data_IF_207461085587
#
_entry.id   IF_207461085587
#
_cell.length_a   1.000
_cell.length_b   1.000
_cell.length_c   1.000
_cell.angle_alpha   90.00
_cell.angle_beta   90.00
_cell.angle_gamma   90.00
#
_symmetry.space_group_name_H-M   'P 1'
#
loop_
_entity.id
_entity.type
_entity.pdbx_description
1 polymer ?
#
# COMPACT_ATOMS: atom_id res chain seq x y z
N UNK A 1 -10.87 -12.66 27.13
CA UNK A 1 -10.41 -12.26 25.71
C UNK A 1 -9.48 -12.97 24.95
N UNK A 2 -10.29 -13.52 23.91
CA UNK A 2 -10.08 -14.50 22.66
C UNK A 2 -8.67 -13.87 22.00
N UNK A 3 -7.77 -14.58 21.44
CA UNK A 3 -6.87 -14.11 20.68
C UNK A 3 -6.71 -15.26 19.71
N UNK A 4 -7.70 -16.25 19.84
CA UNK A 4 -8.20 -16.81 18.27
C UNK A 4 -8.57 -16.12 17.16
N UNK A 5 -8.15 -16.17 15.73
CA UNK A 5 -7.63 -15.87 14.30
C UNK A 5 -9.47 -16.59 14.31
N UNK A 6 -10.07 -15.85 13.41
CA UNK A 6 -11.14 -16.21 12.98
C UNK A 6 -11.29 -17.12 11.76
N UNK A 7 -11.83 -17.77 11.03
CA UNK A 7 -11.42 -18.85 9.83
C UNK A 7 -11.26 -18.32 8.51
N UNK A 8 -11.80 -17.22 8.52
CA UNK A 8 -11.57 -16.15 7.85
C UNK A 8 -10.27 -16.01 7.50
N UNK A 9 -9.71 -14.97 8.67
CA UNK A 9 -8.47 -14.81 8.89
C UNK A 9 -7.22 -15.45 8.84
N UNK A 10 -7.49 -16.55 9.04
CA UNK A 10 -6.71 -18.08 9.29
C UNK A 10 -6.36 -18.74 7.78
N UNK A 11 -7.26 -18.58 7.17
CA UNK A 11 -7.29 -18.78 5.24
C UNK A 11 -6.68 -18.05 4.72
N UNK A 12 -6.87 -16.80 5.22
CA UNK A 12 -6.12 -15.38 4.19
C UNK A 12 -4.59 -15.42 4.96
N UNK A 13 -4.07 -16.20 6.39
CA UNK A 13 -2.78 -16.27 6.57
C UNK A 13 -1.93 -17.37 5.70
N UNK A 14 -2.60 -18.20 5.60
CA UNK A 14 -1.98 -19.51 4.61
C UNK A 14 -1.95 -19.14 3.48
N UNK A 15 -2.92 -18.28 2.78
CA UNK A 15 -2.30 -17.92 1.46
C UNK A 15 -1.53 -17.14 1.15
N UNK A 16 -0.99 -16.39 2.25
CA UNK A 16 -0.52 -14.81 1.81
C UNK A 16 0.95 -15.75 2.99
N UNK A 17 0.95 -16.28 3.31
CA UNK A 17 2.05 -17.77 3.46
C UNK A 17 2.78 -18.51 2.46
N UNK A 18 1.48 -18.76 1.40
CA UNK A 18 2.21 -20.06 0.73
C UNK A 18 2.72 -18.87 -0.41
N UNK A 19 1.72 -17.63 -0.65
CA UNK A 19 2.55 -16.64 -1.51
C UNK A 19 3.70 -15.97 -1.61
N UNK A 20 3.97 -16.00 -0.24
CA UNK A 20 5.36 -15.70 0.49
C UNK A 20 6.47 -16.82 0.37
N UNK A 21 6.47 -17.99 0.72
CA UNK A 21 7.25 -19.39 0.31
C UNK A 21 7.15 -19.48 -1.63
N UNK A 22 6.13 -19.31 -1.98
CA UNK A 22 6.33 -19.53 -3.68
C UNK A 22 6.84 -18.24 -4.25
N UNK A 23 6.98 -17.25 -4.03
CA UNK A 23 6.99 -15.68 -4.87
C UNK A 23 7.59 -15.23 -4.53
N UNK A 24 7.65 -14.88 -3.01
CA UNK A 24 8.63 -13.61 -2.39
C UNK A 24 9.90 -14.08 -1.98
N UNK A 25 10.23 -15.04 -1.13
CA UNK A 25 11.43 -15.41 -0.77
C UNK A 25 12.21 -16.16 -2.13
N UNK A 26 11.72 -16.76 -3.03
CA UNK A 26 13.00 -17.17 -3.99
C UNK A 26 12.96 -16.06 -4.91
N UNK A 27 12.71 -14.85 -5.00
CA UNK A 27 13.12 -13.77 -5.94
C UNK A 27 13.47 -12.56 -4.87
N UNK A 28 14.01 -12.97 -3.77
CA UNK A 28 14.96 -11.93 -3.50
C UNK A 28 15.99 -10.73 -3.59
N UNK A 29 16.87 -12.09 -4.38
CA UNK A 29 18.28 -12.27 -5.18
C UNK A 29 17.70 -11.20 -6.66
N UNK A 30 16.74 -11.41 -7.04
CA UNK A 30 16.05 -10.84 -8.49
C UNK A 30 15.99 -9.39 -7.93
N UNK A 31 15.22 -9.36 -7.04
CA UNK A 31 14.57 -7.83 -6.86
C UNK A 31 15.78 -7.12 -6.41
N UNK A 32 16.87 -7.67 -5.39
CA UNK A 32 17.54 -6.66 -5.32
C UNK A 32 18.92 -6.37 -6.85
N UNK A 33 19.06 -7.53 -7.20
CA UNK A 33 19.38 -7.19 -8.65
C UNK A 33 18.87 -6.04 -9.56
N UNK A 34 17.63 -6.14 -9.46
CA UNK A 34 16.99 -4.90 -10.69
C UNK A 34 16.83 -3.52 -9.65
N UNK A 35 17.10 -3.40 -8.43
CA UNK A 35 17.08 -1.95 -7.85
C UNK A 35 18.55 -1.64 -8.08
N UNK A 36 19.90 -2.67 -7.94
CA UNK A 36 21.09 -2.97 -8.19
C UNK A 36 21.86 -1.61 -9.73
N UNK A 37 21.13 -2.38 -10.57
CA UNK A 37 21.66 -2.97 -11.92
C UNK A 37 20.40 -1.58 -12.89
N UNK A 38 18.85 -1.23 -12.64
CA UNK A 38 17.75 -0.60 -12.96
C UNK A 38 18.18 0.42 -13.04
N UNK A 39 17.08 0.98 -13.84
CA UNK A 39 16.58 3.23 -13.58
C UNK A 39 16.01 2.92 -11.68
N UNK A 40 16.40 3.57 -10.66
CA UNK A 40 16.09 3.83 -9.81
C UNK A 40 15.43 4.39 -9.84
N UNK A 41 14.35 5.18 -11.29
CA UNK A 41 12.90 5.81 -10.71
C UNK A 41 11.74 5.10 -12.04
N UNK A 42 12.33 3.68 -12.20
CA UNK A 42 11.01 2.84 -12.64
C UNK A 42 11.11 1.60 -11.86
N UNK A 43 9.63 1.37 -11.41
CA UNK A 43 9.31 0.00 -11.12
C UNK A 43 10.25 -0.96 -11.43
N UNK A 44 10.81 -1.84 -10.42
CA UNK A 44 11.01 -3.39 -10.86
C UNK A 44 10.05 -4.61 -11.32
N UNK A 45 11.19 -5.07 -12.24
CA UNK A 45 10.26 -5.99 -13.59
C UNK A 45 9.30 -6.97 -12.39
N UNK A 46 10.00 -7.65 -11.79
CA UNK A 46 9.52 -8.97 -10.58
C UNK A 46 8.67 -8.35 -9.99
N UNK A 47 8.42 -6.99 -9.14
CA UNK A 47 7.35 -6.55 -8.48
C UNK A 47 6.07 -6.14 -9.37
N UNK A 48 6.27 -5.85 -10.31
CA UNK A 48 4.97 -5.93 -11.33
C UNK A 48 4.62 -7.02 -12.11
N UNK A 49 5.71 -7.69 -12.22
CA UNK A 49 5.08 -9.39 -12.41
C UNK A 49 3.87 -10.13 -11.17
N UNK A 50 4.85 -9.65 -9.95
CA UNK A 50 4.09 -10.56 -8.56
C UNK A 50 2.60 -9.65 -8.20
N UNK A 51 2.63 -8.41 -8.63
CA UNK A 51 1.29 -7.70 -8.70
C UNK A 51 -0.08 -8.71 -9.35
N UNK A 52 0.77 -8.82 -10.45
CA UNK A 52 -0.41 -9.68 -11.26
C UNK A 52 -0.98 -11.07 -10.84
N UNK A 53 -0.04 -11.61 -10.25
CA UNK A 53 -0.28 -13.04 -9.41
C UNK A 53 -0.74 -12.43 -8.28
N UNK A 54 -0.65 -11.59 -7.23
CA UNK A 54 -1.30 -11.27 -6.42
C UNK A 54 -2.61 -10.78 -6.59
N UNK A 55 -3.10 -10.01 -7.72
CA UNK A 55 -4.73 -10.15 -8.11
C UNK A 55 -4.98 -11.31 -8.58
N UNK A 56 -4.39 -12.01 -9.44
CA UNK A 56 -5.35 -13.30 -9.74
C UNK A 56 -5.54 -14.20 -8.55
N UNK A 57 -4.81 -13.99 -7.80
CA UNK A 57 -4.96 -14.89 -6.08
C UNK A 57 -5.85 -14.06 -5.27
N UNK A 58 -6.41 -12.83 -6.11
CA UNK A 58 -7.38 -12.59 -5.01
C UNK A 58 -6.33 -11.84 -3.45
N UNK A 59 -5.33 -11.45 -3.64
CA UNK A 59 -4.87 -11.34 -2.10
C UNK A 59 -4.02 -9.55 -2.72
N UNK A 60 -4.97 -9.20 -3.35
CA UNK A 60 -5.02 -7.59 -3.35
C UNK A 60 -6.07 -6.67 -2.88
N UNK A 61 -5.14 -5.78 -2.47
CA UNK A 61 -5.60 -4.72 -1.29
C UNK A 61 -6.67 -5.05 0.02
N UNK A 62 -5.49 -5.62 0.51
CA UNK A 62 -6.22 -6.74 1.67
C UNK A 62 -6.26 -5.60 3.13
N UNK A 63 -5.39 -4.41 2.76
CA UNK A 63 -6.07 -3.48 3.84
C UNK A 63 -7.67 -2.86 3.31
N UNK A 64 -7.76 -1.33 4.10
CA UNK A 64 -8.81 -0.37 3.80
C UNK A 64 -9.94 -1.66 5.00
N UNK A 65 -9.68 -1.20 6.20
CA UNK A 65 -10.69 -1.83 7.12
C UNK A 65 -12.30 -1.53 6.59
N UNK A 66 -13.17 -2.25 7.39
CA UNK A 66 -14.37 -2.60 6.98
C UNK A 66 -14.97 -1.78 5.61
N UNK A 67 -14.09 -1.62 4.43
CA UNK A 67 -14.41 -0.93 2.88
C UNK A 67 -14.72 -1.49 2.25
N UNK A 68 -15.67 -1.84 0.98
CA UNK A 68 -15.99 -2.69 -0.03
C UNK A 68 -14.86 -2.49 -0.86
N UNK A 69 -13.69 -1.77 -1.05
CA UNK A 69 -12.72 -1.76 -1.98
C UNK A 69 -11.67 -2.20 -1.07
N UNK A 70 -11.90 -2.41 -0.14
CA UNK A 70 -10.99 -3.57 0.25
C UNK A 70 -11.37 -5.15 0.56
N UNK A 71 -10.91 -5.84 1.51
CA UNK A 71 -11.47 -7.47 2.03
C UNK A 71 -12.19 -7.65 3.10
N UNK A 72 -12.49 -6.27 3.25
CA UNK A 72 -14.00 -6.23 4.74
C UNK A 72 -13.10 -6.87 5.77
N UNK A 73 -11.85 -6.89 6.33
CA UNK A 73 -10.86 -6.81 7.30
C UNK A 73 -11.20 -5.45 8.27
N UNK A 74 -11.47 -5.97 9.72
CA UNK A 74 -11.18 -4.85 10.23
C UNK A 74 -9.43 -5.21 10.69
N UNK A 75 -8.98 -4.48 11.75
CA UNK A 75 -7.71 -3.59 12.14
C UNK A 75 -7.08 -4.80 12.10
N UNK A 76 -7.44 -5.37 13.44
CA UNK A 76 -7.09 -6.89 14.12
C UNK A 76 -7.23 -8.07 13.25
N UNK A 77 -7.84 -8.07 12.43
CA UNK A 77 -8.00 -8.95 11.34
C UNK A 77 -6.59 -8.92 10.56
N UNK A 78 -6.42 -7.76 9.99
CA UNK A 78 -5.68 -7.55 9.17
C UNK A 78 -4.09 -7.47 9.60
N UNK A 79 -4.10 -7.13 11.11
CA UNK A 79 -3.08 -6.92 11.56
C UNK A 79 -1.48 -8.61 11.33
N UNK A 80 -2.12 -9.72 11.50
CA UNK A 80 -1.46 -10.72 11.39
C UNK A 80 -0.84 -10.66 9.74
N UNK A 81 -1.82 -10.33 8.89
CA UNK A 81 -1.08 -10.30 7.50
C UNK A 81 -0.34 -9.16 7.23
N UNK A 82 -0.21 -8.36 7.78
CA UNK A 82 1.00 -7.07 7.86
C UNK A 82 2.21 -8.24 8.57
N UNK A 83 2.75 -8.61 9.62
CA UNK A 83 3.30 -9.12 10.00
C UNK A 83 3.88 -10.27 9.26
N UNK A 84 2.89 -11.42 8.28
CA UNK A 84 3.78 -11.70 7.20
C UNK A 84 4.25 -11.52 6.34
N UNK A 85 3.32 -10.20 5.11
CA UNK A 85 3.93 -9.52 4.46
C UNK A 85 5.28 -8.38 4.96
N UNK A 86 4.99 -7.96 6.06
CA UNK A 86 6.51 -7.65 6.64
C UNK A 86 7.74 -7.97 6.97
N UNK A 87 7.73 -9.23 6.29
CA UNK A 87 9.05 -10.16 6.49
C UNK A 87 10.28 -9.94 5.48
N UNK A 88 9.04 -9.88 4.43
CA UNK A 88 10.29 -8.75 3.38
C UNK A 88 9.91 -7.51 2.85
N UNK A 89 10.84 -6.49 3.00
CA UNK A 89 10.39 -4.85 2.87
C UNK A 89 9.61 -4.74 1.77
N UNK A 90 9.84 -5.44 0.74
CA UNK A 90 9.16 -4.86 -0.52
C UNK A 90 7.75 -5.66 -0.44
N UNK A 91 7.52 -7.00 -0.26
CA UNK A 91 6.23 -7.56 -0.22
C UNK A 91 5.33 -6.98 -0.32
N UNK A 92 4.89 -5.47 0.69
CA UNK A 92 3.92 -5.03 1.42
C UNK A 92 3.21 -4.51 -0.58
N UNK A 93 4.21 -3.92 -1.22
CA UNK A 93 4.16 -3.65 -2.78
C UNK A 93 3.36 -4.32 -3.49
N UNK A 94 3.69 -5.63 -3.45
CA UNK A 94 2.98 -6.92 -4.39
C UNK A 94 1.45 -7.35 -4.06
N UNK A 95 1.34 -7.02 -2.61
CA UNK A 95 -0.19 -7.13 -2.52
C UNK A 95 -0.88 -5.56 -2.34
N UNK A 96 -0.68 -4.35 -2.77
CA UNK A 96 -0.78 -3.10 -3.09
C UNK A 96 -1.26 -2.52 -1.49
N UNK A 97 -0.38 -3.01 -0.28
CA UNK A 97 -0.22 -2.66 1.22
C UNK A 97 0.43 -2.14 1.67
N UNK A 98 1.40 -1.22 0.52
CA UNK A 98 3.00 -0.68 0.84
C UNK A 98 1.85 0.78 1.47
N UNK A 99 2.61 1.66 2.17
CA UNK A 99 2.69 3.19 2.50
C UNK A 99 3.80 3.92 1.40
N UNK A 100 3.34 5.27 0.98
CA UNK A 100 2.37 5.83 1.64
C UNK A 100 0.61 5.65 1.17
N UNK A 101 0.97 4.35 -0.36
CA UNK A 101 -0.48 4.87 -0.73
C UNK A 101 -1.47 4.08 -0.21
N UNK A 102 -1.42 3.35 0.75
CA UNK A 102 -2.80 2.56 1.73
C UNK A 102 -3.23 3.85 2.34
N UNK A 103 -2.52 4.94 3.22
CA UNK A 103 -2.94 5.80 3.77
C UNK A 103 -3.77 6.79 2.42
N UNK A 104 -2.79 7.30 1.97
CA UNK A 104 -3.69 8.37 0.91
C UNK A 104 -4.92 7.65 0.27
N UNK A 105 -5.11 6.12 0.19
CA UNK A 105 -6.21 5.73 -0.67
C UNK A 105 -7.26 5.58 0.09
N UNK A 106 -7.18 5.46 2.08
CA UNK A 106 -7.88 5.46 2.89
C UNK A 106 -8.66 6.80 2.76
N UNK A 107 -7.59 7.92 2.86
CA UNK A 107 -8.14 9.41 2.78
C UNK A 107 -9.31 9.71 1.48
N UNK A 108 -8.89 9.47 0.65
CA UNK A 108 -9.69 9.25 -0.77
C UNK A 108 -10.87 8.57 -0.70
N UNK A 109 -11.43 7.15 -0.24
CA UNK A 109 -12.00 6.52 0.28
C UNK A 109 -13.07 7.17 1.03
N UNK A 110 -12.59 7.72 2.77
CA UNK A 110 -13.48 8.51 3.46
C UNK A 110 -14.07 9.74 3.11
N UNK A 111 -13.40 10.67 2.70
CA UNK A 111 -13.11 12.08 2.34
C UNK A 111 -13.23 12.80 0.88
N UNK A 112 -12.81 11.96 -0.25
CA UNK A 112 -12.90 12.44 -1.62
C UNK A 112 -14.72 12.19 -1.90
N UNK A 113 -14.63 13.21 -3.04
CA UNK A 113 -15.66 13.29 -3.74
C UNK A 113 -15.91 12.38 -4.79
N UNK A 114 -16.97 11.80 -5.76
CA UNK A 114 -17.11 11.27 -6.56
C UNK A 114 -16.32 11.51 -7.61
N UNK A 115 -15.72 12.33 -7.73
CA UNK A 115 -14.75 12.44 -9.13
C UNK A 115 -13.71 12.29 -8.86
N UNK A 116 -13.02 12.96 -7.49
CA UNK A 116 -11.66 12.60 -6.69
C UNK A 116 -11.74 10.94 -6.69
N UNK A 117 -12.51 10.47 -6.21
CA UNK A 117 -12.58 8.95 -6.15
C UNK A 117 -12.02 8.48 -7.31
N UNK A 118 -13.15 8.81 -8.70
CA UNK A 118 -12.65 8.13 -9.53
C UNK A 118 -11.45 8.69 -10.51
N UNK A 119 -10.87 9.95 -10.48
CA UNK A 119 -9.71 9.83 -10.44
C UNK A 119 -8.52 9.66 -10.17
N UNK A 120 -8.82 9.32 -8.70
CA UNK A 120 -7.48 9.23 -7.85
C UNK A 120 -7.39 7.61 -7.21
N UNK A 121 -8.62 7.70 -6.46
CA UNK A 121 -8.31 6.45 -5.46
C UNK A 121 -8.51 4.97 -6.95
N UNK A 122 -9.54 5.04 -7.41
CA UNK A 122 -9.37 3.81 -8.54
C UNK A 122 -8.16 3.53 -8.62
N UNK A 123 -7.41 4.59 -9.79
CA UNK A 123 -6.22 3.81 -10.29
C UNK A 123 -5.39 3.87 -9.15
N UNK A 124 -5.21 4.15 -8.15
CA UNK A 124 -4.81 3.66 -6.86
C UNK A 124 -4.69 2.20 -6.28
N UNK A 125 -6.22 1.82 -6.26
CA UNK A 125 -6.84 0.84 -5.87
C UNK A 125 -6.44 -0.59 -7.22
N UNK A 126 -6.29 0.03 -8.28
CA UNK A 126 -5.96 -0.89 -9.40
C UNK A 126 -4.28 -0.71 -9.69
N UNK A 127 -3.39 -0.12 -8.73
CA UNK A 127 -2.11 -0.17 -8.86
C UNK A 127 -1.74 0.69 -10.11
N UNK A 128 -1.89 1.30 -10.88
CA UNK A 128 -1.76 2.22 -12.10
C UNK A 128 -0.75 2.94 -11.77
N UNK A 129 -1.33 3.71 -10.72
CA UNK A 129 -0.26 5.41 -9.92
C UNK A 129 0.07 4.59 -8.99
N UNK A 130 0.82 5.72 -7.94
CA UNK A 130 1.15 5.44 -7.51
C UNK A 130 1.63 6.93 -6.84
N UNK A 131 1.30 7.08 -5.36
CA UNK A 131 1.09 8.76 -4.43
C UNK A 131 2.52 8.36 -3.80
N UNK A 132 2.82 10.01 -3.04
CA UNK A 132 3.24 10.39 -2.33
C UNK A 132 2.74 11.22 -0.96
N UNK A 133 3.81 11.19 -0.11
CA UNK A 133 3.28 11.89 1.12
C UNK A 133 4.61 13.46 1.34
N UNK A 134 4.04 14.46 0.52
CA UNK A 134 5.15 15.28 0.79
C UNK A 134 5.29 15.98 2.17
N UNK A 135 5.96 15.79 3.23
CA UNK A 135 6.01 15.71 3.98
C UNK A 135 7.14 16.95 4.46
N UNK A 136 8.20 16.52 4.44
CA UNK A 136 9.76 17.17 4.50
C UNK A 136 9.73 18.54 3.80
N UNK A 137 9.96 19.51 4.58
CA UNK A 137 10.31 20.83 4.57
C UNK A 137 11.42 21.26 4.86
N UNK A 138 12.38 21.83 3.54
CA UNK A 138 13.73 22.58 3.82
C UNK A 138 13.89 23.01 5.24
N UNK A 139 13.25 23.68 5.94
CA UNK A 139 13.53 24.85 7.05
C UNK A 139 13.34 23.91 8.72
N UNK A 140 12.32 23.14 8.18
CA UNK A 140 11.73 22.41 9.54
C UNK A 140 12.15 20.73 9.59
N UNK A 141 11.90 20.05 10.88
CA UNK A 141 12.08 18.94 11.47
C UNK A 141 10.01 18.69 11.07
N UNK A 142 9.59 18.21 9.72
CA UNK A 142 8.14 18.02 9.68
C UNK A 142 7.81 16.75 9.74
N UNK A 143 8.74 15.87 10.50
CA UNK A 143 8.14 14.93 10.96
C UNK A 143 7.02 14.82 12.46
N UNK A 144 7.58 15.86 13.04
CA UNK A 144 6.67 16.63 14.15
C UNK A 144 5.13 17.55 13.30
N UNK A 145 4.33 17.03 12.72
CA UNK A 145 3.04 17.50 12.02
C UNK A 145 2.79 19.06 12.48
N UNK A 146 3.26 19.24 14.14
CA UNK A 146 3.29 21.03 14.59
C UNK A 146 4.00 22.18 14.55
N UNK A 147 5.29 21.07 13.64
CA UNK A 147 6.23 22.25 12.92
C UNK A 147 6.14 22.79 11.76
N UNK A 148 5.42 22.06 10.85
CA UNK A 148 5.06 22.69 9.42
C UNK A 148 4.51 24.08 9.39
N UNK A 149 5.53 24.78 8.62
CA UNK A 149 5.59 26.05 8.19
C UNK A 149 5.14 26.43 6.91
N UNK A 150 4.73 25.39 6.43
CA UNK A 150 4.02 25.25 4.69
C UNK A 150 2.82 25.71 4.91
N UNK A 151 2.36 27.43 3.97
CA UNK A 151 0.99 27.89 3.69
C UNK A 151 0.55 27.05 2.61
N UNK A 152 -0.88 26.57 2.55
CA UNK A 152 -1.80 26.57 1.51
C UNK A 152 -2.41 27.67 1.01
N UNK A 153 -2.75 28.88 0.11
CA UNK A 153 -3.20 29.49 0.09
C UNK A 153 -4.20 29.76 -1.45
N UNK A 154 -5.24 30.03 -1.67
CA UNK A 154 -6.13 29.94 -2.63
C UNK A 154 -6.06 31.21 -3.62
N UNK A 155 -5.59 30.80 -4.89
CA UNK A 155 -5.13 31.99 -5.72
C UNK A 155 -6.31 32.05 -6.91
N UNK A 156 -7.32 32.37 -6.63
CA UNK A 156 -8.27 32.34 -8.04
C UNK A 156 -9.03 30.85 -7.93
N UNK A 157 -8.56 29.84 -8.85
CA UNK A 157 -8.83 28.52 -9.29
C UNK A 157 -7.54 27.53 -8.71
N UNK A 158 -6.45 28.10 -8.21
CA UNK A 158 -5.34 27.35 -7.94
C UNK A 158 -5.32 27.36 -6.33
N UNK A 159 -3.99 26.53 -6.04
CA UNK A 159 -3.76 26.75 -4.44
C UNK A 159 -2.14 27.18 -4.92
N UNK A 160 -1.21 27.97 -4.11
CA UNK A 160 -0.01 28.79 -3.56
C UNK A 160 0.32 28.07 -2.74
#
# INVERSE_FOLDING_TARGET
MDFEYSPKVQELMDRVNAFMDEYIYPNEDQFMKEVAEGDRWQPTQIVETLKAKAKEQGLWNLFLPESDHGAGLTNVEYAPLCEIMGRVLWAPEVFNCNAPDTGNMEVLARYGTPEQQEQWLKPLLEGEIRSCFAMTEPAVASSDATNIESSIVRDGDEYV
#
